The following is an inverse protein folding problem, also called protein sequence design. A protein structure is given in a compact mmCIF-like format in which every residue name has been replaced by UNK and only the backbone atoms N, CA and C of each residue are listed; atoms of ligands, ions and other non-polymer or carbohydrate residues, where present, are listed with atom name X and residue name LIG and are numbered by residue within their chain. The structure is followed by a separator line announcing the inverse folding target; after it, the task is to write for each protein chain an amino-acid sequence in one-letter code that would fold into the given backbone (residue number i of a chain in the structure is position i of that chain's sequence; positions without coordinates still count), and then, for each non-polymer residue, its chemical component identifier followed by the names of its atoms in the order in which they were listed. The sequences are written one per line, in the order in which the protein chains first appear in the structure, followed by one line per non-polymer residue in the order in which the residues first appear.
data_IF_925783488684
#
_entry.id   IF_925783488684
#
_cell.length_a   1.000
_cell.length_b   1.000
_cell.length_c   1.000
_cell.angle_alpha   90.00
_cell.angle_beta   90.00
_cell.angle_gamma   90.00
#
_symmetry.space_group_name_H-M   'P 1'
#
loop_
_entity.id
_entity.type
_entity.pdbx_description
1 polymer ?
#
# COMPACT_ATOMS: atom_id res chain seq x y z
N UNK A 1 -5.17 -23.73 -2.45
CA UNK A 1 -5.21 -22.42 -2.77
C UNK A 1 -5.44 -21.81 -1.25
N UNK A 2 -4.29 -20.67 -1.59
CA UNK A 2 -4.28 -19.82 -0.07
C UNK A 2 -5.70 -19.25 -0.25
N UNK A 3 -6.04 -18.67 1.07
CA UNK A 3 -7.24 -18.11 0.86
C UNK A 3 -6.86 -16.34 0.76
N UNK A 4 -7.80 -15.03 0.52
CA UNK A 4 -7.45 -13.55 0.37
C UNK A 4 -7.05 -13.71 2.04
N UNK A 5 -7.34 -13.84 2.47
CA UNK A 5 -7.19 -13.80 4.18
C UNK A 5 -5.67 -14.23 4.15
N UNK A 6 -4.87 -15.23 3.41
CA UNK A 6 -3.71 -15.65 3.87
C UNK A 6 -2.68 -14.60 2.41
N UNK A 7 -3.27 -14.31 1.62
CA UNK A 7 -2.46 -13.55 0.57
C UNK A 7 -2.61 -11.72 1.43
N UNK A 8 -2.88 -11.59 2.10
CA UNK A 8 -3.12 -10.17 2.90
C UNK A 8 -2.31 -10.59 4.08
N UNK A 9 -2.17 -12.00 4.54
CA UNK A 9 -1.66 -11.54 5.80
C UNK A 9 0.09 -11.64 4.96
N UNK A 10 0.52 -11.92 4.19
CA UNK A 10 1.80 -12.54 3.11
C UNK A 10 2.05 -11.31 2.52
N UNK A 11 0.90 -10.02 2.15
CA UNK A 11 1.46 -9.55 1.27
C UNK A 11 2.60 -8.07 1.96
N UNK A 12 3.51 -8.21 3.37
CA UNK A 12 3.75 -7.20 4.03
C UNK A 12 3.17 -5.50 4.51
N UNK A 13 2.14 -5.70 3.44
CA UNK A 13 0.88 -4.51 3.53
C UNK A 13 -0.13 -4.70 4.36
N UNK A 14 -0.97 -4.05 5.11
CA UNK A 14 -2.29 -3.75 5.64
C UNK A 14 -3.18 -3.58 4.69
N UNK A 15 -4.34 -3.93 5.34
CA UNK A 15 -5.54 -3.78 4.43
C UNK A 15 -5.69 -2.78 3.90
N UNK A 16 -5.62 -1.76 3.97
CA UNK A 16 -5.78 -0.09 3.97
C UNK A 16 -4.73 -0.11 2.83
N UNK A 17 -3.57 -0.19 2.69
CA UNK A 17 -2.48 0.33 1.77
C UNK A 17 -2.57 -0.65 1.05
N UNK A 18 -3.03 -2.78 0.77
CA UNK A 18 -3.52 -3.11 -0.02
C UNK A 18 -4.78 -2.20 -1.08
N UNK A 19 -6.00 -1.92 -0.33
CA UNK A 19 -6.72 -1.25 -0.61
C UNK A 19 -5.92 0.25 -1.46
N UNK A 20 -5.41 1.17 -1.40
CA UNK A 20 -4.44 2.01 -1.58
C UNK A 20 -3.73 1.47 -3.11
N UNK A 21 -2.90 0.65 -2.91
CA UNK A 21 -2.30 0.00 -4.20
C UNK A 21 -3.27 -0.51 -5.17
N UNK A 22 -4.36 -1.18 -4.30
CA UNK A 22 -5.56 -1.95 -5.95
C UNK A 22 -6.05 -0.79 -6.68
N UNK A 23 -6.56 0.35 -5.78
CA UNK A 23 -6.83 1.94 -6.78
C UNK A 23 -5.97 2.44 -7.59
N UNK A 24 -5.18 2.38 -6.74
CA UNK A 24 -3.62 3.25 -7.61
C UNK A 24 -3.56 2.61 -9.08
N UNK A 25 -3.40 0.95 -8.95
CA UNK A 25 -2.61 0.48 -9.82
C UNK A 25 -4.12 -0.41 -10.53
N UNK A 26 -5.37 0.10 -10.60
CA UNK A 26 -6.51 -0.61 -10.84
C UNK A 26 -6.30 -1.75 -11.06
N UNK A 27 -6.62 -2.61 -10.11
CA UNK A 27 -6.23 -4.26 -10.18
C UNK A 27 -6.73 -4.68 -8.62
N UNK A 28 -7.12 -5.81 -8.87
CA UNK A 28 -7.53 -7.27 -7.74
C UNK A 28 -6.89 -6.41 -6.52
N UNK A 29 -7.57 -6.63 -5.26
CA UNK A 29 -6.88 -6.50 -4.06
C UNK A 29 -5.88 -7.79 -3.55
N UNK A 30 -6.43 -8.69 -4.50
CA UNK A 30 -5.69 -9.64 -4.52
C UNK A 30 -4.77 -10.11 -5.30
N UNK A 31 -4.44 -9.31 -6.47
CA UNK A 31 -3.29 -9.10 -7.34
C UNK A 31 -2.74 -8.03 -6.47
N UNK A 32 -2.98 -6.84 -5.95
CA UNK A 32 -2.09 -5.87 -5.04
C UNK A 32 -1.11 -6.78 -4.48
N UNK A 33 -1.65 -7.82 -3.53
CA UNK A 33 -1.12 -8.66 -2.37
C UNK A 33 0.08 -9.05 -3.14
N UNK A 34 -0.51 -9.82 -4.39
CA UNK A 34 0.80 -10.64 -4.57
C UNK A 34 2.15 -9.72 -4.94
N UNK A 35 1.87 -8.56 -5.57
CA UNK A 35 2.43 -7.52 -6.09
C UNK A 35 3.25 -7.16 -4.85
N UNK A 36 2.98 -7.00 -3.71
CA UNK A 36 3.31 -6.03 -2.76
C UNK A 36 4.41 -6.65 -2.32
N UNK A 37 4.00 -8.71 -1.74
CA UNK A 37 5.20 -9.23 -1.48
C UNK A 37 6.63 -9.57 -2.80
N UNK A 38 6.10 -9.37 -3.81
CA UNK A 38 7.12 -9.44 -4.60
C UNK A 38 7.87 -8.30 -4.55
N UNK A 39 7.20 -7.22 -5.01
CA UNK A 39 7.72 -5.50 -5.16
C UNK A 39 8.70 -5.49 -3.55
N UNK A 40 7.99 -6.07 -2.43
CA UNK A 40 8.72 -5.37 -1.35
C UNK A 40 10.13 -6.21 -1.05
N UNK A 41 10.44 -7.51 -1.74
CA UNK A 41 11.36 -8.30 -1.45
C UNK A 41 12.82 -7.60 -2.27
N UNK A 42 12.21 -6.44 -3.18
CA UNK A 42 13.38 -5.85 -3.72
C UNK A 42 14.02 -4.62 -2.69
N UNK A 43 15.55 -4.14 -3.18
CA UNK A 43 15.56 -3.40 -2.57
C UNK A 43 15.16 -2.05 -2.38
N UNK A 44 14.44 -1.20 -3.69
CA UNK A 44 14.39 -0.04 -4.09
C UNK A 44 12.39 -0.29 -3.33
N UNK A 45 11.93 -1.52 -3.67
CA UNK A 45 10.78 -2.45 -3.72
C UNK A 45 9.81 -0.88 -2.69
N UNK A 46 10.31 -0.70 -1.29
CA UNK A 46 9.72 -0.16 -0.26
C UNK A 46 9.21 1.29 -0.79
N UNK A 47 10.11 1.87 -1.66
CA UNK A 47 9.95 3.45 -1.98
C UNK A 47 9.01 3.17 -3.08
N UNK A 48 9.14 2.19 -4.02
CA UNK A 48 7.69 2.06 -4.91
C UNK A 48 6.66 1.93 -3.87
N UNK A 49 6.35 1.19 -2.88
CA UNK A 49 5.49 0.72 -2.53
C UNK A 49 4.53 2.46 -2.05
N UNK A 50 6.09 3.08 -1.26
CA UNK A 50 5.53 4.54 -0.43
C UNK A 50 5.43 5.22 -1.83
N UNK A 51 5.68 5.87 -3.22
CA UNK A 51 5.54 6.32 -3.69
C UNK A 51 3.99 6.11 -4.27
N UNK A 52 2.99 4.80 -4.08
CA UNK A 52 2.26 4.29 -4.65
C UNK A 52 1.20 4.84 -3.33
N UNK A 53 1.13 4.76 -2.27
CA UNK A 53 0.87 5.05 -0.96
C UNK A 53 0.47 6.82 -1.33
N UNK A 54 1.59 7.47 -1.36
CA UNK A 54 1.27 8.60 -1.11
C UNK A 54 0.56 9.41 -2.28
N UNK A 55 0.96 8.70 -3.69
CA UNK A 55 0.08 9.20 -4.64
C UNK A 55 -1.54 9.12 -4.21
N UNK A 56 -1.76 8.21 -4.17
CA UNK A 56 -3.12 7.93 -3.58
C UNK A 56 -3.56 8.81 -2.47
N UNK A 57 -2.87 8.82 -1.46
CA UNK A 57 -3.22 9.87 -0.21
C UNK A 57 -3.43 10.96 -0.66
N UNK A 58 -2.11 11.76 -1.46
CA UNK A 58 -2.64 12.64 -2.42
C UNK A 58 -3.79 12.97 -3.02
N UNK A 59 -4.31 12.04 -4.01
CA UNK A 59 -5.22 11.86 -4.38
C UNK A 59 -6.70 12.34 -3.75
N UNK A 60 -6.92 10.90 -3.02
CA UNK A 60 -7.70 11.47 -1.47
C UNK A 60 -7.97 12.61 -1.22
N UNK A 61 -6.81 13.31 -0.88
CA UNK A 61 -6.80 14.58 0.21
C UNK A 61 -6.95 15.84 -0.93
N UNK A 62 -6.97 15.71 -2.04
CA UNK A 62 -7.23 16.71 -2.94
C UNK A 62 -8.75 16.35 -3.50
N UNK A 63 -9.34 15.47 -3.78
CA UNK A 63 -10.63 15.14 -3.80
C UNK A 63 -11.95 15.28 -2.80
N UNK A 64 -11.22 15.53 -1.58
CA UNK A 64 -12.15 15.18 -0.58
C UNK A 64 -12.24 14.15 -0.19
N UNK A 65 -12.27 12.96 -0.40
CA UNK A 65 -12.44 11.29 -0.54
C UNK A 65 -12.80 10.84 0.82
N UNK A 66 -13.70 10.32 1.54
CA UNK A 66 -14.37 9.79 2.65
C UNK A 66 -12.41 9.07 3.34
N UNK A 67 -12.29 8.35 2.09
CA UNK A 67 -10.77 7.61 2.70
C UNK A 67 -9.67 8.09 2.48
N UNK A 68 -9.40 9.60 2.52
CA UNK A 68 -8.70 10.21 2.53
C UNK A 68 -7.44 10.19 4.31
N UNK A 69 -8.21 10.02 5.22
CA UNK A 69 -7.87 9.61 6.83
C UNK A 69 -7.17 8.32 6.56
N UNK A 70 -7.90 7.02 6.07
CA UNK A 70 -7.37 5.72 5.66
C UNK A 70 -6.18 5.63 4.92
N UNK A 71 -6.22 6.62 3.99
CA UNK A 71 -4.79 6.22 2.61
C UNK A 71 -3.94 6.96 3.60
N UNK A 72 -4.00 8.30 4.58
CA UNK A 72 -2.68 9.26 5.15
C UNK A 72 -2.22 8.67 6.18
N UNK A 73 -3.43 7.57 6.88
CA UNK A 73 -2.99 6.76 8.16
C UNK A 73 -1.86 5.64 7.62
N UNK A 74 -2.47 4.96 6.38
CA UNK A 74 -1.47 3.32 5.81
C UNK A 74 -0.28 4.06 5.37
N UNK A 75 -0.30 5.28 4.69
CA UNK A 75 1.01 5.83 4.55
C UNK A 75 1.83 6.30 5.54
N UNK A 76 1.25 6.47 6.49
CA UNK A 76 2.16 7.50 8.12
C UNK A 76 2.56 5.66 8.50
N UNK A 77 1.53 4.80 8.52
CA UNK A 77 2.41 3.39 9.38
C UNK A 77 3.14 2.38 8.15
N UNK A 78 3.32 2.28 6.98
CA UNK A 78 4.13 2.32 6.15
C UNK A 78 5.25 2.85 5.96
N UNK A 79 5.71 4.54 6.38
CA UNK A 79 6.91 5.07 6.93
C UNK A 79 7.43 4.91 7.85
N UNK A 80 6.69 4.61 9.20
CA UNK A 80 7.09 4.03 10.58
C UNK A 80 7.87 2.78 10.43
N UNK A 81 7.21 1.67 9.54
CA UNK A 81 7.96 0.44 9.15
C UNK A 81 8.97 0.45 8.57
N UNK A 82 9.34 1.38 8.04
CA UNK A 82 10.50 1.52 6.86
C UNK A 82 11.47 3.06 7.13
N UNK A 83 12.49 2.99 8.34
CA UNK A 83 12.51 4.02 8.80
C UNK A 83 14.10 4.13 7.99
N UNK A 84 14.53 3.12 6.97
CA UNK A 84 15.49 3.30 6.22
C UNK A 84 14.98 4.01 4.67
N UNK A 85 14.00 4.44 4.02
CA UNK A 85 13.85 5.47 3.23
C UNK A 85 13.79 7.26 3.79
N UNK A 86 14.13 7.85 4.79
CA UNK A 86 14.77 8.50 5.17
C UNK A 86 13.83 10.26 5.14
N UNK A 87 12.36 9.83 5.45
CA UNK A 87 11.62 10.69 5.33
C UNK A 87 11.99 12.16 6.05
#
# INVERSE_FOLDING_TARGET
MLSLVDCIAFSGLTPEQLDAVACFKHIPTIVAAEWAEEVLDHPDGPAEVEAVLEAEAKLACDHHLAIAADCAHGLCEFRLAHPELGH
#
